data_IF_619017321538
#
_entry.id   IF_619017321538
#
_cell.length_a   1.000
_cell.length_b   1.000
_cell.length_c   1.000
_cell.angle_alpha   90.00
_cell.angle_beta   90.00
_cell.angle_gamma   90.00
#
_symmetry.space_group_name_H-M   'P 1'
#
loop_
_entity.id
_entity.type
_entity.pdbx_description
1 polymer ?
#
# COMPACT_ATOMS: atom_id res chain seq x y z
N UNK A 1 14.41 9.09 -1.99
CA UNK A 1 14.57 9.62 -0.87
C UNK A 1 13.72 10.43 -0.14
N UNK A 2 13.02 10.26 1.21
CA UNK A 2 11.97 10.97 1.62
C UNK A 2 13.08 12.42 2.23
N UNK A 3 13.20 13.27 0.99
CA UNK A 3 13.96 14.77 1.71
C UNK A 3 13.60 15.80 0.51
N UNK A 4 12.47 15.71 -0.20
CA UNK A 4 12.37 16.26 -1.11
C UNK A 4 10.96 17.35 -1.10
N UNK A 5 9.83 16.69 -0.56
CA UNK A 5 8.52 16.87 -0.95
C UNK A 5 8.22 18.30 0.12
N UNK A 6 8.72 17.94 1.67
CA UNK A 6 8.08 18.85 2.72
C UNK A 6 9.24 19.37 3.44
N UNK A 7 10.66 19.70 3.25
CA UNK A 7 11.69 19.99 3.87
C UNK A 7 12.68 20.41 2.77
N UNK A 8 12.49 21.23 2.26
CA UNK A 8 13.71 21.98 1.29
C UNK A 8 15.03 22.21 1.60
N UNK A 9 15.40 22.50 2.93
CA UNK A 9 16.69 22.51 3.17
C UNK A 9 17.31 21.28 4.17
N UNK A 10 16.49 20.13 3.82
CA UNK A 10 17.12 19.24 4.80
C UNK A 10 17.89 17.42 3.19
N UNK A 11 18.64 18.12 2.85
CA UNK A 11 19.62 16.88 2.18
C UNK A 11 19.61 15.89 2.48
N UNK A 12 19.76 15.75 3.96
CA UNK A 12 19.52 13.60 4.29
C UNK A 12 18.56 13.52 5.85
N UNK A 13 18.44 12.36 5.81
CA UNK A 13 17.48 12.24 7.10
C UNK A 13 18.01 12.24 8.46
N UNK A 14 19.51 12.10 8.26
CA UNK A 14 20.57 12.82 9.69
C UNK A 14 20.21 14.25 10.12
N UNK A 15 19.63 14.95 8.82
CA UNK A 15 19.53 16.57 9.30
C UNK A 15 18.10 16.75 10.36
N UNK A 16 17.52 16.12 10.55
CA UNK A 16 16.21 15.50 11.30
C UNK A 16 16.48 16.62 12.76
N UNK A 17 15.74 17.55 13.05
CA UNK A 17 16.00 18.00 14.69
C UNK A 17 15.12 16.57 15.53
N UNK A 18 16.63 16.39 16.32
CA UNK A 18 15.76 15.38 17.81
C UNK A 18 14.51 15.38 18.01
N UNK A 19 13.74 16.39 18.27
CA UNK A 19 12.17 16.80 18.47
C UNK A 19 11.17 15.86 17.60
N UNK A 20 11.82 15.97 16.46
CA UNK A 20 10.80 14.90 14.95
C UNK A 20 11.31 13.40 14.96
N UNK A 21 12.58 13.31 15.37
CA UNK A 21 13.02 12.01 15.55
C UNK A 21 12.24 11.49 16.46
N UNK A 22 12.12 12.09 17.92
CA UNK A 22 11.69 10.78 18.90
C UNK A 22 10.16 11.26 18.97
N UNK A 23 9.43 12.22 18.10
CA UNK A 23 7.86 12.28 17.45
C UNK A 23 7.84 11.07 16.80
N UNK A 24 8.34 10.82 15.61
CA UNK A 24 8.16 9.57 14.80
C UNK A 24 8.43 8.37 15.74
N UNK A 25 9.24 8.39 16.66
CA UNK A 25 9.69 7.08 17.29
C UNK A 25 8.23 6.86 18.63
N UNK A 26 7.79 7.88 18.91
CA UNK A 26 7.01 7.15 19.77
C UNK A 26 5.36 7.30 19.04
N UNK A 27 5.27 7.72 17.75
CA UNK A 27 3.91 7.78 17.35
C UNK A 27 4.19 6.98 15.34
N UNK A 28 4.23 5.90 15.27
CA UNK A 28 4.76 5.17 14.31
C UNK A 28 3.40 5.12 13.70
N UNK A 29 2.35 5.36 13.97
CA UNK A 29 1.10 5.18 13.61
C UNK A 29 0.53 6.41 13.11
N UNK A 30 -0.55 5.69 12.00
CA UNK A 30 -1.28 7.21 10.97
C UNK A 30 -2.29 7.09 11.70
N UNK A 31 -3.20 8.33 11.99
CA UNK A 31 -4.53 8.37 12.68
C UNK A 31 -5.71 8.42 11.21
N UNK A 32 -5.48 8.53 10.11
CA UNK A 32 -6.34 8.01 8.73
C UNK A 32 -5.88 6.34 8.42
N UNK A 33 -7.89 5.86 8.26
CA UNK A 33 -7.07 4.51 7.19
C UNK A 33 -7.29 4.28 5.98
N UNK A 34 -6.22 3.34 5.54
CA UNK A 34 -6.38 3.47 3.99
C UNK A 34 -7.68 2.47 3.82
N UNK A 35 -8.52 2.77 2.93
CA UNK A 35 -9.39 2.24 2.32
C UNK A 35 -8.83 1.76 1.09
N UNK A 36 -9.68 0.39 0.63
CA UNK A 36 -9.38 0.01 -0.61
C UNK A 36 -10.27 0.81 -1.88
N UNK A 37 -9.50 0.98 -3.47
CA UNK A 37 -10.18 1.82 -4.45
C UNK A 37 -11.88 1.42 -4.32
N UNK A 38 -12.33 2.25 -4.60
CA UNK A 38 -13.93 2.13 -4.82
C UNK A 38 -14.77 1.81 -3.21
N UNK A 39 -13.80 1.74 -1.67
CA UNK A 39 -14.03 1.48 -0.34
C UNK A 39 -14.87 -0.02 -0.60
N UNK A 40 -14.62 -0.58 -1.09
CA UNK A 40 -15.09 -1.82 -1.22
C UNK A 40 -14.17 -3.20 -1.33
N UNK A 41 -14.25 -4.33 -1.12
CA UNK A 41 -13.42 -5.31 -1.69
C UNK A 41 -13.69 -5.52 -3.36
N UNK A 42 -12.33 -6.31 -4.08
CA UNK A 42 -12.84 -6.68 -5.75
C UNK A 42 -13.75 -7.65 -5.64
N UNK A 43 -13.05 -8.50 -4.94
CA UNK A 43 -13.37 -10.08 -4.96
C UNK A 43 -14.16 -10.57 -3.35
N UNK A 44 -14.83 -11.09 -3.40
CA UNK A 44 -15.64 -11.57 -2.27
C UNK A 44 -15.78 -13.21 -1.79
N UNK A 45 -15.56 -14.27 -1.10
CA UNK A 45 -15.94 -15.15 -1.20
C UNK A 45 -16.41 -16.06 0.28
N UNK A 46 -17.70 -16.39 0.14
CA UNK A 46 -17.93 -16.70 1.79
C UNK A 46 -18.61 -18.25 1.42
N UNK A 47 -18.78 -19.01 2.54
CA UNK A 47 -19.24 -20.53 2.69
C UNK A 47 -18.54 -21.32 1.99
N UNK A 48 -17.56 -21.40 2.21
CA UNK A 48 -16.13 -22.23 1.86
C UNK A 48 -15.20 -22.34 3.09
N UNK A 49 -14.72 -23.39 2.82
CA UNK A 49 -13.96 -23.74 4.07
C UNK A 49 -12.14 -23.33 3.77
N UNK A 50 -11.96 -23.08 2.78
CA UNK A 50 -10.70 -22.78 2.63
C UNK A 50 -10.58 -21.13 2.70
N UNK A 51 -9.51 -20.48 3.00
CA UNK A 51 -8.78 -18.99 2.84
C UNK A 51 -8.18 -18.87 1.48
N UNK A 52 -8.05 -17.46 0.69
CA UNK A 52 -6.85 -17.12 0.05
C UNK A 52 -5.49 -16.65 0.88
N UNK A 53 -4.66 -17.28 0.01
CA UNK A 53 -3.30 -17.26 1.18
C UNK A 53 -2.11 -16.06 0.13
N UNK A 54 -1.87 -16.66 -1.26
CA UNK A 54 -1.36 -15.90 -1.96
C UNK A 54 -2.21 -15.32 -3.76
N UNK A 55 -1.74 -14.62 -4.14
CA UNK A 55 -2.56 -13.77 -5.26
C UNK A 55 -1.29 -13.49 -6.06
N UNK A 56 -1.44 -13.32 -7.06
CA UNK A 56 -0.45 -13.32 -8.76
C UNK A 56 -1.52 -12.37 -9.50
N UNK A 57 -0.88 -11.51 -10.15
CA UNK A 57 -1.69 -10.66 -10.93
C UNK A 57 -0.62 -10.77 -12.31
N UNK A 58 -1.69 -10.77 -13.63
CA UNK A 58 -0.85 -10.88 -14.88
C UNK A 58 -1.69 -9.52 -15.73
N UNK A 59 -0.96 -8.75 -16.43
CA UNK A 59 -1.29 -7.42 -16.89
C UNK A 59 -1.23 -7.91 -18.76
N UNK A 60 -2.27 -8.13 -18.98
CA UNK A 60 -2.59 -8.96 -20.53
C UNK A 60 -3.00 -7.75 -21.25
N UNK A 61 -2.43 -7.80 -22.32
CA UNK A 61 -3.00 -6.79 -23.48
C UNK A 61 -3.63 -8.08 -24.46
N UNK A 62 -5.00 -8.46 -24.37
CA UNK A 62 -5.78 -8.84 -25.26
C UNK A 62 -6.60 -8.28 -26.68
N UNK A 63 -7.24 -9.03 -27.48
CA UNK A 63 -7.49 -8.59 -28.80
C UNK A 63 -8.33 -7.34 -28.61
N UNK A 64 -8.86 -6.94 -27.80
CA UNK A 64 -10.14 -6.12 -27.27
C UNK A 64 -9.54 -5.04 -26.36
N UNK A 65 -8.59 -5.41 -25.50
CA UNK A 65 -8.00 -4.21 -24.66
C UNK A 65 -6.76 -4.95 -23.86
N UNK A 66 -6.46 -3.81 -22.27
CA UNK A 66 -5.58 -4.53 -21.40
C UNK A 66 -6.63 -4.50 -20.27
N UNK A 67 -5.82 -6.02 -19.67
CA UNK A 67 -6.46 -6.52 -18.74
C UNK A 67 -6.20 -6.48 -17.53
N UNK A 68 -6.34 -6.89 -16.47
CA UNK A 68 -5.71 -7.06 -15.04
C UNK A 68 -6.14 -8.86 -15.15
N UNK A 69 -5.21 -10.09 -15.08
CA UNK A 69 -5.93 -11.18 -14.21
C UNK A 69 -5.46 -11.36 -13.33
N UNK A 70 -6.44 -12.20 -12.35
CA UNK A 70 -6.05 -12.02 -10.73
C UNK A 70 -6.32 -13.98 -10.51
N UNK A 71 -4.94 -14.47 -10.00
CA UNK A 71 -5.04 -15.88 -9.54
C UNK A 71 -4.80 -15.89 -8.40
N UNK A 72 -5.33 -16.71 -7.63
CA UNK A 72 -5.65 -16.81 -6.00
C UNK A 72 -5.12 -18.26 -5.87
N UNK A 73 -4.32 -18.41 -4.70
CA UNK A 73 -3.77 -19.27 -4.47
C UNK A 73 -4.95 -19.75 -2.85
N UNK A 74 -5.62 -20.61 -2.67
CA UNK A 74 -6.24 -21.20 -1.25
C UNK A 74 -5.84 -21.81 -0.41
#
# INVERSE_FOLDING_TARGET
>A
CPGGAFTPNMRTTKDFPDDVVTFIRNHPLMYNSIYPIHRRPLLVRIGTDYKYTKIAVDRVNAADGRYHVLFLGT
#
